data_IF_807375523550
#
_entry.id   IF_807375523550
#
_cell.length_a   1.000
_cell.length_b   1.000
_cell.length_c   1.000
_cell.angle_alpha   90.00
_cell.angle_beta   90.00
_cell.angle_gamma   90.00
#
_symmetry.space_group_name_H-M   'P 1'
#
loop_
_entity.id
_entity.type
_entity.pdbx_description
1 polymer ?
#
# COMPACT_ATOMS: atom_id res chain seq x y z
N UNK A 1 0.36 -9.76 10.75
CA UNK A 1 1.47 -9.85 10.31
C UNK A 1 1.10 -10.96 9.05
N UNK A 2 0.84 -11.07 7.87
CA UNK A 2 0.76 -11.89 6.86
C UNK A 2 1.67 -13.11 6.86
N UNK A 3 1.50 -14.27 6.47
CA UNK A 3 2.02 -15.43 6.77
C UNK A 3 2.64 -16.23 5.57
N UNK A 4 2.12 -15.22 4.34
CA UNK A 4 3.02 -15.50 2.99
C UNK A 4 4.43 -15.15 2.57
N UNK A 5 4.55 -15.05 1.68
CA UNK A 5 6.12 -15.08 1.11
C UNK A 5 6.22 -13.39 1.19
N UNK A 6 5.38 -12.51 1.45
CA UNK A 6 5.52 -11.26 1.71
C UNK A 6 5.49 -10.73 -0.04
N UNK A 7 5.69 -9.39 -0.24
CA UNK A 7 5.51 -8.77 -1.42
C UNK A 7 6.25 -7.56 -1.74
N UNK A 8 6.88 -7.01 -2.72
CA UNK A 8 7.72 -5.75 -3.21
C UNK A 8 6.45 -4.70 -3.52
N UNK A 9 5.99 -3.94 -2.09
CA UNK A 9 5.16 -3.06 -2.48
C UNK A 9 5.95 -1.82 -3.22
N UNK A 10 6.89 -1.34 -3.32
CA UNK A 10 7.80 -0.50 -4.17
C UNK A 10 7.96 -0.61 -5.74
N UNK A 11 7.40 -2.22 -6.16
CA UNK A 11 7.37 -2.55 -7.78
C UNK A 11 5.91 -2.61 -8.09
N UNK A 12 4.59 -2.13 -7.36
CA UNK A 12 3.72 -1.94 -7.40
C UNK A 12 3.34 -0.89 -8.39
N UNK A 13 2.80 -0.58 -9.47
CA UNK A 13 3.01 -0.01 -10.83
C UNK A 13 1.46 0.86 -10.40
N UNK A 14 1.48 2.17 -10.80
CA UNK A 14 0.42 3.05 -10.30
C UNK A 14 -0.84 2.04 -11.32
N UNK A 15 -2.04 1.77 -10.44
CA UNK A 15 -3.11 1.30 -11.08
C UNK A 15 -3.87 2.33 -11.92
N UNK A 16 -3.82 3.58 -11.95
CA UNK A 16 -4.65 4.71 -12.96
C UNK A 16 -3.74 4.81 -14.05
N UNK A 17 -3.02 4.34 -14.33
CA UNK A 17 -1.95 4.01 -15.63
C UNK A 17 -2.81 3.55 -16.19
N UNK A 18 -2.69 4.05 -17.95
CA UNK A 18 -3.82 3.66 -18.58
C UNK A 18 -3.48 2.13 -18.97
N UNK A 19 -2.28 1.68 -18.78
CA UNK A 19 -1.44 0.47 -19.27
C UNK A 19 -1.58 -0.79 -17.94
N UNK A 20 -2.38 -0.41 -16.95
CA UNK A 20 -2.46 -0.89 -15.74
C UNK A 20 -3.82 -0.89 -15.46
N UNK A 21 -4.52 -0.41 -15.72
CA UNK A 21 -6.11 -0.11 -15.53
C UNK A 21 -7.05 -0.72 -15.62
N UNK A 22 -6.63 -2.38 -16.00
CA UNK A 22 -7.20 -3.59 -16.01
C UNK A 22 -6.37 -4.51 -15.09
N UNK A 23 -5.32 -4.07 -14.40
CA UNK A 23 -4.68 -5.10 -13.30
C UNK A 23 -5.72 -4.95 -12.20
N UNK A 24 -5.77 -5.89 -11.56
CA UNK A 24 -6.76 -5.89 -10.45
C UNK A 24 -6.29 -6.24 -9.29
N UNK A 25 -5.05 -6.57 -9.26
CA UNK A 25 -4.42 -6.76 -7.99
C UNK A 25 -3.68 -5.39 -7.64
N UNK A 26 -2.88 -5.24 -6.42
CA UNK A 26 -2.27 -4.04 -5.87
C UNK A 26 -2.52 -2.83 -5.21
N UNK A 27 -4.11 -2.30 -5.83
CA UNK A 27 -4.79 -1.31 -5.54
C UNK A 27 -4.95 -1.07 -4.61
N UNK A 28 -4.84 -2.00 -3.08
CA UNK A 28 -4.70 -1.64 -1.67
C UNK A 28 -3.78 -0.76 -1.40
N UNK A 29 -2.64 -1.26 -2.09
CA UNK A 29 -1.45 -0.63 -1.72
C UNK A 29 -1.21 1.34 -2.27
N UNK A 30 -1.88 1.16 -3.32
CA UNK A 30 -2.45 2.99 -3.55
C UNK A 30 -3.18 3.40 -3.22
N UNK A 31 -4.28 2.63 -2.56
CA UNK A 31 -5.52 3.59 -1.94
C UNK A 31 -5.06 3.71 -0.12
N UNK A 32 -4.26 2.84 -0.16
CA UNK A 32 -4.00 3.26 1.50
C UNK A 32 -2.93 4.82 1.39
N UNK A 33 -2.14 4.81 0.21
CA UNK A 33 -1.01 5.92 0.30
C UNK A 33 -2.22 7.24 0.47
N UNK A 34 -3.00 7.22 -0.61
CA UNK A 34 -4.43 8.05 -0.22
C UNK A 34 -4.49 8.63 1.14
N UNK A 35 -4.98 7.37 1.81
CA UNK A 35 -5.71 7.34 3.13
C UNK A 35 -5.00 7.79 4.82
N UNK A 36 -3.92 7.40 4.07
CA UNK A 36 -2.59 7.65 5.32
C UNK A 36 -1.83 8.80 5.43
N UNK A 37 -1.17 9.16 6.20
CA UNK A 37 -0.44 10.30 5.98
C UNK A 37 0.93 9.54 6.17
N UNK A 38 1.49 8.58 6.89
CA UNK A 38 2.59 7.40 7.00
C UNK A 38 2.16 6.03 6.66
N UNK A 39 2.98 5.80 6.40
CA UNK A 39 3.15 4.32 5.87
C UNK A 39 4.09 3.22 5.88
N UNK A 40 4.55 2.51 6.65
CA UNK A 40 5.87 1.78 6.72
C UNK A 40 5.72 0.47 6.52
N UNK A 41 6.44 -0.29 6.04
CA UNK A 41 6.31 -1.78 5.37
C UNK A 41 7.72 -2.47 5.90
N UNK A 42 7.30 -3.30 6.37
CA UNK A 42 8.59 -4.53 7.49
C UNK A 42 8.69 -5.52 7.00
N UNK A 43 10.26 -6.30 7.87
CA UNK A 43 9.42 -7.86 7.28
C UNK A 43 9.77 -8.28 5.68
N UNK A 44 9.19 -9.32 5.20
CA UNK A 44 9.19 -9.19 3.77
C UNK A 44 8.64 -8.18 2.98
N UNK A 45 7.22 -7.56 3.91
CA UNK A 45 6.84 -6.59 2.96
C UNK A 45 5.33 -6.97 3.26
N UNK A 46 5.32 -8.43 4.44
CA UNK A 46 4.42 -8.76 4.59
C UNK A 46 3.85 -8.08 6.07
N UNK A 47 4.30 -6.88 6.65
CA UNK A 47 3.87 -6.33 7.84
C UNK A 47 3.51 -4.53 7.24
N UNK A 48 2.82 -3.80 7.43
CA UNK A 48 2.68 -2.45 7.05
C UNK A 48 2.01 -1.89 8.94
N UNK A 49 2.60 -0.81 8.91
CA UNK A 49 2.33 0.07 9.58
C UNK A 49 1.75 1.40 9.71
N UNK A 50 0.74 1.70 9.42
CA UNK A 50 -0.29 2.82 9.33
C UNK A 50 -0.35 3.72 10.05
N UNK A 51 -0.12 4.90 9.57
CA UNK A 51 0.02 6.31 10.95
C UNK A 51 -1.15 7.47 10.32
N UNK A 52 -2.15 7.91 10.61
CA UNK A 52 -3.33 9.20 10.21
C UNK A 52 -2.81 10.33 11.57
N UNK A 53 -2.35 11.09 10.97
CA UNK A 53 -2.73 12.69 12.31
C UNK A 53 -4.05 12.99 12.32
N UNK A 54 -5.08 12.68 13.19
CA UNK A 54 -6.10 13.32 13.35
C UNK A 54 -6.14 14.71 14.09
N UNK A 55 -5.82 16.02 13.43
CA UNK A 55 -6.43 17.03 14.35
C UNK A 55 -7.51 17.23 14.68
N UNK A 56 -7.62 17.26 16.09
CA UNK A 56 -8.80 17.81 16.58
C UNK A 56 -9.27 19.24 16.62
N UNK A 57 -10.33 19.84 15.35
CA UNK A 57 -10.88 20.40 15.87
C UNK A 57 -11.42 21.33 17.10
#
# INVERSE_FOLDING_TARGET
>A
TDEGKGFNWKSVPDPTDQEHILELNGRGIFISKFLFDKLEYTGKGNIVTATKYISKK
#
